data_IF_474494689366
#
_entry.id   IF_474494689366
#
_cell.length_a   1.000
_cell.length_b   1.000
_cell.length_c   1.000
_cell.angle_alpha   90.00
_cell.angle_beta   90.00
_cell.angle_gamma   90.00
#
_symmetry.space_group_name_H-M   'P 1'
#
loop_
_entity.id
_entity.type
_entity.pdbx_description
1 polymer ?
#
# COMPACT_ATOMS: atom_id res chain seq x y z
N UNK A 1 2.29 -13.15 -21.91
CA UNK A 1 2.19 -12.80 -20.30
C UNK A 1 0.58 -12.98 -19.56
N UNK A 2 0.09 -13.82 -19.22
CA UNK A 2 -1.04 -13.73 -18.24
C UNK A 2 -1.70 -12.51 -17.56
N UNK A 3 -2.56 -12.33 -17.82
CA UNK A 3 -3.17 -11.06 -17.80
C UNK A 3 -3.37 -10.80 -16.23
N UNK A 4 -2.81 -9.61 -15.91
CA UNK A 4 -3.20 -9.42 -14.27
C UNK A 4 -4.60 -9.51 -13.92
N UNK A 5 -5.52 -9.06 -14.33
CA UNK A 5 -6.35 -8.79 -14.28
C UNK A 5 -6.85 -10.33 -14.09
N UNK A 6 -6.95 -11.25 -14.77
CA UNK A 6 -7.45 -12.79 -15.13
C UNK A 6 -6.92 -13.58 -13.85
N UNK A 7 -4.83 -13.27 -13.26
CA UNK A 7 -4.27 -13.62 -12.37
C UNK A 7 -5.25 -13.25 -11.42
N UNK A 8 -5.55 -12.11 -11.14
CA UNK A 8 -6.44 -11.17 -9.82
C UNK A 8 -7.62 -11.94 -9.60
N UNK A 9 -8.52 -12.01 -10.45
CA UNK A 9 -9.65 -12.91 -10.86
C UNK A 9 -10.23 -14.59 -10.42
N UNK A 10 -8.66 -14.94 -10.71
CA UNK A 10 -8.77 -16.26 -9.98
C UNK A 10 -8.20 -16.30 -8.26
N UNK A 11 -8.03 -15.22 -7.91
CA UNK A 11 -7.37 -15.55 -6.29
C UNK A 11 -8.54 -14.59 -5.76
N UNK A 12 -9.72 -13.86 -6.73
CA UNK A 12 -10.52 -12.66 -5.80
C UNK A 12 -11.50 -13.43 -5.64
N UNK A 13 -12.91 -12.88 -4.65
CA UNK A 13 -14.03 -12.94 -4.75
C UNK A 13 -14.92 -11.68 -4.90
N UNK A 14 -15.67 -11.45 -5.88
CA UNK A 14 -15.81 -9.54 -5.90
C UNK A 14 -14.16 -9.06 -5.67
N UNK A 15 -13.40 -8.70 -5.93
CA UNK A 15 -12.06 -8.13 -5.77
C UNK A 15 -11.68 -8.26 -4.44
N UNK A 16 -11.91 -9.13 -3.83
CA UNK A 16 -11.25 -9.25 -2.19
C UNK A 16 -10.91 -10.50 -2.16
N UNK A 17 -9.47 -10.64 -1.43
CA UNK A 17 -8.99 -11.73 -1.03
C UNK A 17 -9.52 -12.00 0.25
N UNK A 18 -10.38 -13.66 -0.06
CA UNK A 18 -11.46 -14.35 1.28
C UNK A 18 -10.78 -15.24 1.70
N UNK A 19 -9.51 -15.99 1.19
CA UNK A 19 -8.30 -16.85 1.79
C UNK A 19 -7.55 -16.95 1.77
N UNK A 20 -6.63 -17.00 3.30
CA UNK A 20 -5.44 -17.20 3.44
C UNK A 20 -4.17 -17.38 2.21
N UNK A 21 -4.15 -18.70 1.88
CA UNK A 21 -4.00 -19.22 0.98
C UNK A 21 -3.89 -18.23 -0.52
N UNK A 22 -4.51 -17.03 -0.83
CA UNK A 22 -4.27 -16.69 -1.84
C UNK A 22 -3.24 -15.78 -1.72
N UNK A 23 -2.83 -15.27 -0.39
CA UNK A 23 -1.83 -13.99 -0.10
C UNK A 23 -0.47 -14.31 -0.94
N UNK A 24 -0.03 -15.57 -0.88
CA UNK A 24 1.79 -15.82 -1.42
C UNK A 24 1.18 -15.71 -3.09
N UNK A 25 0.20 -15.87 -3.95
CA UNK A 25 0.01 -16.03 -5.02
C UNK A 25 -0.28 -14.59 -5.41
N UNK A 26 -1.06 -13.38 -4.83
CA UNK A 26 -1.60 -12.26 -4.78
C UNK A 26 0.12 -11.69 -4.45
N UNK A 27 0.92 -11.58 -3.69
CA UNK A 27 1.98 -10.88 -3.74
C UNK A 27 2.95 -11.24 -4.89
N UNK A 28 3.50 -12.35 -5.20
CA UNK A 28 3.86 -12.69 -6.63
C UNK A 28 2.84 -12.09 -7.75
N UNK A 29 1.89 -12.14 -7.87
CA UNK A 29 1.43 -10.42 -8.99
C UNK A 29 2.17 -8.96 -8.70
N UNK A 30 1.91 -8.80 -7.45
CA UNK A 30 2.55 -7.81 -7.11
C UNK A 30 4.24 -7.75 -7.54
N UNK A 31 4.96 -8.57 -7.43
CA UNK A 31 6.19 -8.53 -7.50
C UNK A 31 6.78 -8.89 -9.06
N UNK A 32 5.85 -9.35 -9.88
CA UNK A 32 6.06 -9.78 -11.28
C UNK A 32 5.91 -8.59 -11.91
N UNK A 33 5.05 -7.51 -11.47
CA UNK A 33 4.47 -5.76 -11.68
C UNK A 33 6.05 -5.46 -11.96
N UNK A 34 6.53 -5.60 -10.60
CA UNK A 34 8.18 -5.01 -10.52
C UNK A 34 8.82 -5.54 -11.53
N UNK A 35 8.91 -6.30 -11.83
CA UNK A 35 9.96 -7.37 -12.70
C UNK A 35 9.70 -7.10 -14.23
N UNK A 36 8.36 -6.21 -14.67
CA UNK A 36 7.89 -6.09 -15.68
C UNK A 36 9.00 -5.22 -16.53
N UNK A 37 9.06 -4.97 -18.00
CA UNK A 37 9.95 -4.15 -18.24
C UNK A 37 9.44 -2.79 -18.43
N UNK A 38 10.14 -1.56 -18.47
CA UNK A 38 9.59 -0.29 -18.30
C UNK A 38 9.07 0.15 -19.57
N UNK A 39 8.97 -0.64 -20.72
CA UNK A 39 8.37 -0.38 -21.90
C UNK A 39 7.27 -0.37 -21.84
N UNK A 40 6.40 -1.31 -20.63
CA UNK A 40 5.20 -1.63 -20.78
C UNK A 40 4.33 -0.94 -19.56
N UNK A 41 4.75 0.73 -19.59
CA UNK A 41 4.11 1.45 -18.11
C UNK A 41 2.93 1.35 -17.76
N UNK A 42 2.07 1.69 -18.70
CA UNK A 42 0.71 1.35 -18.61
C UNK A 42 0.26 -0.16 -18.48
N UNK A 43 0.96 -0.76 -18.98
CA UNK A 43 0.20 -2.48 -18.34
C UNK A 43 0.80 -2.07 -16.75
N UNK A 44 2.05 -2.14 -16.50
CA UNK A 44 2.41 -1.91 -14.65
C UNK A 44 1.29 -1.19 -14.65
N UNK A 45 0.79 0.36 -14.36
CA UNK A 45 0.72 0.95 -14.17
C UNK A 45 -1.20 0.10 -14.00
N UNK A 46 -1.92 -0.24 -14.78
CA UNK A 46 -2.72 -0.98 -14.44
C UNK A 46 -3.05 -1.68 -13.80
N UNK A 47 -2.30 -2.77 -13.87
CA UNK A 47 -1.82 -4.02 -12.32
C UNK A 47 -1.53 -3.81 -11.39
N UNK A 48 -1.12 -2.55 -10.77
CA UNK A 48 -0.90 -1.80 -9.82
C UNK A 48 -2.16 -0.94 -9.45
N UNK A 49 -3.10 -0.27 -10.28
CA UNK A 49 -4.30 -0.13 -9.55
C UNK A 49 -5.33 -1.32 -9.70
N UNK A 50 -5.19 -2.41 -10.06
CA UNK A 50 -6.04 -3.60 -10.09
C UNK A 50 -5.67 -4.28 -8.77
N UNK A 51 -4.29 -4.41 -8.31
CA UNK A 51 -3.51 -4.60 -6.70
C UNK A 51 -4.18 -3.80 -5.89
N UNK A 52 -4.12 -2.77 -5.96
CA UNK A 52 -4.91 -1.25 -5.10
C UNK A 52 -6.18 -1.69 -4.64
N UNK A 53 -7.08 -2.00 -5.80
CA UNK A 53 -7.99 -1.94 -5.75
C UNK A 53 -8.79 -3.50 -5.02
N UNK A 54 -7.59 -4.17 -5.28
CA UNK A 54 -8.14 -6.04 -4.28
C UNK A 54 -7.69 -5.67 -2.71
N UNK A 55 -6.89 -4.24 -2.41
CA UNK A 55 -6.47 -4.17 -1.37
C UNK A 55 -7.70 -3.84 -0.44
N UNK A 56 -7.95 -2.53 -1.24
CA UNK A 56 -9.17 -1.56 -0.75
C UNK A 56 -10.36 -2.19 -0.68
N UNK A 57 -10.93 -3.80 -1.45
CA UNK A 57 -12.28 -4.56 -1.61
C UNK A 57 -11.77 -5.46 -0.29
N UNK A 58 -10.68 -5.70 0.28
CA UNK A 58 -10.24 -6.50 1.01
C UNK A 58 -10.81 -6.37 2.42
N UNK A 59 -11.49 -7.23 3.16
CA UNK A 59 -12.20 -6.59 4.39
C UNK A 59 -12.00 -7.49 5.37
N UNK A 60 -11.02 -8.76 5.40
CA UNK A 60 -10.59 -9.52 6.21
C UNK A 60 -8.85 -8.92 6.77
N UNK A 61 -8.76 -8.49 8.28
CA UNK A 61 -8.16 -7.87 8.73
C UNK A 61 -6.77 -9.00 8.93
N UNK A 62 -6.78 -10.51 9.24
CA UNK A 62 -6.15 -11.36 9.05
C UNK A 62 -5.08 -11.53 7.79
N UNK A 63 -5.83 -10.93 6.64
CA UNK A 63 -5.21 -11.41 5.00
C UNK A 63 -4.60 -9.94 5.17
N UNK A 64 -5.48 -8.77 5.42
CA UNK A 64 -4.40 -7.47 5.17
C UNK A 64 -3.14 -7.80 6.06
N UNK A 65 -3.03 -8.41 7.25
CA UNK A 65 -1.96 -8.55 8.02
C UNK A 65 -0.98 -9.34 7.22
N UNK A 66 -1.03 -10.53 6.86
CA UNK A 66 -0.57 -11.39 6.38
C UNK A 66 0.48 -10.27 5.04
N UNK A 67 -0.52 -9.85 4.46
CA UNK A 67 0.43 -8.72 3.64
C UNK A 67 1.43 -8.37 3.61
N UNK A 68 1.33 -7.38 5.05
CA UNK A 68 2.37 -6.50 5.78
C UNK A 68 3.55 -7.75 6.28
N UNK A 69 3.27 -8.80 6.66
CA UNK A 69 4.16 -9.53 7.12
C UNK A 69 4.95 -9.80 5.81
N UNK A 70 4.49 -9.97 4.52
CA UNK A 70 5.12 -10.40 3.03
C UNK A 70 5.68 -9.25 2.66
N UNK A 71 5.82 -8.45 3.66
CA UNK A 71 6.57 -7.10 2.68
C UNK A 71 5.83 -6.46 2.28
N UNK A 72 4.68 -6.33 1.72
CA UNK A 72 3.39 -5.47 1.12
C UNK A 72 3.59 -4.41 1.18
N UNK A 73 4.41 -3.63 2.62
CA UNK A 73 4.12 -2.13 2.56
C UNK A 73 5.42 -1.38 1.10
N UNK A 74 6.65 -2.69 1.43
CA UNK A 74 7.54 -1.96 0.38
C UNK A 74 7.17 -1.35 -0.75
N UNK A 75 6.59 -2.50 -1.44
CA UNK A 75 5.49 -2.53 -2.56
C UNK A 75 4.63 -1.40 -3.08
N UNK A 76 4.05 -1.12 -2.09
CA UNK A 76 3.51 0.63 -1.52
C UNK A 76 4.42 1.11 -1.74
N UNK A 77 5.43 1.82 -1.38
CA UNK A 77 6.38 2.43 -1.04
C UNK A 77 6.86 2.87 -2.62
N UNK A 78 7.13 2.00 -2.96
CA UNK A 78 7.67 2.11 -4.49
C UNK A 78 6.23 2.27 -5.57
N UNK A 79 5.80 1.67 -5.87
CA UNK A 79 4.22 2.30 -6.33
C UNK A 79 4.50 4.01 -6.37
N UNK A 80 4.21 3.98 -4.93
CA UNK A 80 3.57 5.69 -4.36
C UNK A 80 4.89 7.03 -4.79
N UNK A 81 6.10 6.65 -4.70
CA UNK A 81 7.11 6.73 -5.55
C UNK A 81 6.67 7.23 -7.57
N UNK A 82 6.71 6.40 -7.85
CA UNK A 82 6.36 6.30 -9.17
C UNK A 82 5.17 6.78 -10.18
N UNK A 83 4.51 6.79 -9.09
CA UNK A 83 3.02 7.23 -9.23
C UNK A 83 3.07 9.11 -8.86
N UNK A 84 3.76 9.22 -8.01
CA UNK A 84 3.94 10.93 -7.94
C UNK A 84 5.16 11.26 -8.68
N UNK A 85 5.85 10.57 -9.16
CA UNK A 85 7.02 10.85 -10.22
C UNK A 85 6.05 10.94 -11.81
N UNK A 86 5.12 10.25 -12.09
CA UNK A 86 4.11 10.28 -13.11
C UNK A 86 3.30 11.62 -12.97
N UNK A 87 2.82 11.77 -11.67
CA UNK A 87 1.47 12.15 -11.32
C UNK A 87 0.31 11.66 -11.83
N UNK A 88 0.22 10.47 -11.45
CA UNK A 88 -0.97 9.46 -11.52
C UNK A 88 -1.68 9.52 -10.69
N UNK A 89 -2.34 10.86 -10.45
CA UNK A 89 -3.49 10.83 -8.81
C UNK A 89 -4.37 9.94 -9.08
N UNK A 90 -4.99 8.59 -9.58
CA UNK A 90 -5.91 7.80 -9.52
C UNK A 90 -4.66 6.85 -9.20
N UNK A 91 -3.76 6.19 -9.32
CA UNK A 91 -2.95 6.03 -9.07
C UNK A 91 -2.42 5.75 -7.11
N UNK A 92 -2.42 7.01 -7.11
CA UNK A 92 -2.05 7.79 -6.08
C UNK A 92 -2.88 7.77 -4.82
N UNK A 93 -4.24 7.91 -5.16
CA UNK A 93 -5.47 7.75 -4.37
C UNK A 93 -5.75 6.88 -3.91
N UNK A 94 -5.59 5.26 -4.56
CA UNK A 94 -6.08 4.14 -4.29
C UNK A 94 -4.80 3.50 -3.33
N UNK A 95 -3.94 3.93 -3.43
CA UNK A 95 -2.92 3.37 -2.96
C UNK A 95 -2.61 4.15 -1.85
N UNK A 96 -3.10 5.63 -1.30
CA UNK A 96 -3.00 5.84 -0.12
C UNK A 96 -4.27 5.83 0.79
N UNK A 97 -5.50 5.40 0.07
CA UNK A 97 -6.65 4.83 0.22
C UNK A 97 -6.32 3.44 0.95
N UNK A 98 -5.91 2.77 0.36
CA UNK A 98 -5.83 1.15 1.16
C UNK A 98 -4.70 1.44 2.21
N UNK A 99 -3.82 2.18 2.49
CA UNK A 99 -2.96 2.26 3.36
C UNK A 99 -3.75 2.99 4.57
N UNK A 100 -4.16 3.87 4.27
CA UNK A 100 -5.02 4.98 5.27
C UNK A 100 -6.58 3.75 6.52
N UNK A 101 -6.87 3.73 4.80
CA UNK A 101 -8.14 2.57 5.07
C UNK A 101 -8.21 1.50 5.97
N UNK A 102 -7.57 0.38 5.56
CA UNK A 102 -7.16 -0.81 5.08
C UNK A 102 -6.24 -1.41 5.90
N UNK A 103 -4.95 -0.93 5.70
CA UNK A 103 -3.66 -1.22 6.46
C UNK A 103 -3.09 -0.73 7.67
N UNK A 104 -3.72 0.31 7.98
CA UNK A 104 -4.01 1.01 9.28
C UNK A 104 -4.80 0.70 10.00
N UNK A 105 -5.61 0.45 9.76
CA UNK A 105 -6.88 -0.24 10.51
C UNK A 105 -7.13 -1.98 10.68
N UNK A 106 -5.92 -2.71 10.39
CA UNK A 106 -5.78 -4.04 10.30
C UNK A 106 -5.47 -4.42 11.72
N UNK A 107 -4.48 -3.86 12.65
CA UNK A 107 -4.17 -3.82 14.09
C UNK A 107 -3.01 -5.07 13.77
N UNK A 108 -2.14 -4.56 12.81
CA UNK A 108 -0.77 -5.41 12.25
C UNK A 108 0.52 -4.31 11.90
N UNK A 109 0.02 -3.22 11.68
CA UNK A 109 1.02 -2.29 11.33
C UNK A 109 1.67 -1.52 12.01
N UNK A 110 3.27 -2.07 12.91
CA UNK A 110 4.12 -1.46 13.44
C UNK A 110 5.01 -0.35 12.97
N UNK A 111 5.42 0.23 13.87
CA UNK A 111 6.99 1.59 13.07
C UNK A 111 7.69 0.58 12.79
N UNK A 112 8.20 -0.49 12.93
CA UNK A 112 9.14 -1.20 11.99
C UNK A 112 8.99 -1.59 10.73
N UNK A 113 7.70 -1.96 10.72
CA UNK A 113 6.81 -2.31 9.24
C UNK A 113 7.17 -0.87 8.21
N UNK A 114 6.67 0.09 9.18
CA UNK A 114 6.72 1.47 8.06
C UNK A 114 7.98 2.10 7.62
N UNK A 115 9.03 2.20 8.95
CA UNK A 115 10.33 2.02 8.85
C UNK A 115 11.19 1.31 7.60
N UNK A 116 11.19 -0.23 7.42
CA UNK A 116 11.67 -0.70 6.52
C UNK A 116 11.63 -0.61 5.68
N UNK A 117 9.62 -0.34 5.35
CA UNK A 117 9.17 -0.39 4.00
C UNK A 117 9.78 1.31 3.32
N UNK A 118 9.86 1.97 3.92
CA UNK A 118 10.29 2.89 4.14
C UNK A 118 8.52 4.04 3.61
N UNK A 119 7.61 3.88 3.60
CA UNK A 119 6.52 3.92 2.83
C UNK A 119 6.25 5.30 3.68
N UNK A 120 6.55 5.78 4.89
CA UNK A 120 6.32 6.85 5.51
C UNK A 120 7.48 8.34 4.98
N UNK A 121 8.36 7.73 4.38
CA UNK A 121 9.00 8.70 3.29
C UNK A 121 8.60 9.33 1.97
N UNK A 122 7.98 7.97 1.08
CA UNK A 122 7.16 8.31 0.19
C UNK A 122 5.33 8.83 0.18
N UNK A 123 5.29 8.95 1.35
CA UNK A 123 3.91 9.36 2.01
C UNK A 123 4.41 11.06 2.27
N UNK A 124 5.27 11.23 2.96
CA UNK A 124 5.59 12.44 2.75
C UNK A 124 6.59 13.27 1.81
N UNK A 125 6.55 12.43 0.99
CA UNK A 125 6.99 13.28 -0.70
C UNK A 125 5.85 13.37 -1.49
N UNK A 126 4.72 12.86 -1.22
CA UNK A 126 3.23 13.21 -1.73
C UNK A 126 2.44 14.71 -0.58
N UNK A 127 2.90 14.55 0.64
CA UNK A 127 2.58 15.27 1.33
C UNK A 127 3.16 17.12 0.97
N UNK A 128 4.48 16.64 0.61
CA UNK A 128 5.17 17.64 0.38
C UNK A 128 4.79 18.25 -1.47
N UNK A 129 4.37 17.85 -1.84
CA UNK A 129 4.17 17.97 -3.45
C UNK A 129 3.65 19.24 -3.88
N UNK A 130 3.73 20.38 -4.29
CA UNK A 130 3.16 21.48 -5.17
C UNK A 130 2.42 21.07 -5.81
N UNK A 131 2.42 19.78 -7.23
CA UNK A 131 1.99 19.59 -8.24
C UNK A 131 0.44 18.54 -7.60
N UNK A 132 0.67 17.87 -6.48
CA UNK A 132 -0.54 16.99 -6.48
C UNK A 132 -1.89 17.20 -5.86
N UNK A 133 -2.98 17.01 -5.61
CA UNK A 133 -4.37 17.81 -5.63
C UNK A 133 -4.33 17.61 -3.68
N UNK A 134 -5.04 19.04 -3.30
CA UNK A 134 -5.34 18.80 -2.06
C UNK A 134 -5.60 17.94 -1.13
N UNK A 135 -6.38 17.37 -1.89
CA UNK A 135 -7.30 15.82 -1.06
C UNK A 135 -6.71 14.75 -1.05
N UNK A 136 -5.76 14.16 -2.01
CA UNK A 136 -4.60 13.63 -1.54
C UNK A 136 -3.79 14.00 -0.64
N UNK A 137 -3.07 15.48 -0.43
CA UNK A 137 -2.00 15.74 0.70
C UNK A 137 -3.07 15.68 2.17
N UNK A 138 -4.09 15.77 1.65
CA UNK A 138 -5.12 16.30 3.06
C UNK A 138 -4.90 14.53 3.95
N UNK A 139 -5.55 13.77 2.79
CA UNK A 139 -5.58 12.18 3.19
C UNK A 139 -4.39 11.35 3.81
N UNK A 140 -3.05 11.99 3.06
CA UNK A 140 -1.66 11.55 3.58
C UNK A 140 -1.31 12.48 4.90
N UNK A 141 -1.76 13.94 4.90
CA UNK A 141 -0.96 14.70 6.01
C UNK A 141 -2.24 13.56 7.19
N UNK A 142 -2.90 13.64 7.43
CA UNK A 142 -3.87 13.24 8.06
C UNK A 142 -3.27 11.37 9.23
N UNK A 143 -3.05 10.75 7.87
CA UNK A 143 -2.55 9.27 7.80
C UNK A 143 -0.92 9.37 8.63
N UNK A 144 0.00 10.17 8.56
CA UNK A 144 1.37 10.30 8.52
C UNK A 144 1.36 10.83 10.61
N UNK A 145 -0.10 11.82 10.66
CA UNK A 145 -0.38 12.37 11.94
C UNK A 145 -0.67 11.31 13.04
N UNK A 146 -1.66 10.82 12.73
CA UNK A 146 -2.19 9.50 13.22
C UNK A 146 -0.96 8.24 13.29
N UNK A 147 -0.26 8.21 12.36
CA UNK A 147 1.32 7.38 12.62
C UNK A 147 1.88 8.15 14.07
N UNK A 148 2.26 9.11 13.94
CA UNK A 148 2.80 9.95 15.20
C UNK A 148 2.38 10.16 16.34
N UNK A 149 0.71 9.56 16.02
CA UNK A 149 0.68 9.96 17.53
C UNK A 149 0.52 8.04 17.98
N UNK A 150 -0.12 7.29 17.24
CA UNK A 150 0.30 5.87 17.35
C UNK A 150 1.39 5.53 17.91
N UNK A 151 2.46 6.06 17.23
CA UNK A 151 3.87 5.41 17.25
C UNK A 151 4.91 6.08 18.14
N UNK A 152 4.31 7.21 19.15
CA UNK A 152 5.10 7.57 20.17
C UNK A 152 4.23 7.00 21.35
N UNK A 153 3.23 6.47 21.08
CA UNK A 153 2.95 5.81 22.48
C UNK A 153 3.35 4.34 22.49
N UNK A 154 4.22 3.89 21.32
CA UNK A 154 4.85 2.73 21.35
C UNK A 154 6.55 2.82 22.59
N UNK A 155 6.75 3.99 22.53
CA UNK A 155 7.85 4.32 23.37
C UNK A 155 8.02 3.97 24.14
N UNK A 156 8.48 2.82 25.59
CA UNK A 156 8.31 2.85 26.49
C UNK A 156 8.76 3.89 27.43
N UNK A 157 8.33 4.59 28.46
CA UNK A 157 8.74 5.55 29.50
C UNK A 157 9.23 4.54 30.36
N UNK A 158 10.95 4.57 29.84
CA UNK A 158 12.09 4.45 30.63
C UNK A 158 11.99 5.47 31.32
N UNK A 159 11.28 4.97 32.56
CA UNK A 159 11.40 5.57 33.98
C UNK A 159 12.86 5.45 34.87
N UNK A 160 13.56 6.26 34.77
CA UNK A 160 14.79 6.60 35.39
C UNK A 160 14.04 6.75 36.54
N UNK A 161 14.53 5.99 37.56
CA UNK A 161 14.40 5.70 38.80
C UNK A 161 15.67 6.76 38.92
#
# INVERSE_FOLDING_TARGET
MVDVTERIKAITNNYKITKKEYIETFMNICRDLKLTPTSHKETIKNGRLECAKVLNATIKKNILKMFIDADGLSLLSEWITDALDQIDENLLKELVNAIKEKLNSCGGLTVANVKKSKIGKALNSVSKSTIISKPIKTSVDELIQDWKQKFVQETPSTTSD
#
